data_IF_497870595918
#
_entry.id   IF_497870595918
#
_cell.length_a   1.000
_cell.length_b   1.000
_cell.length_c   1.000
_cell.angle_alpha   90.00
_cell.angle_beta   90.00
_cell.angle_gamma   90.00
#
_symmetry.space_group_name_H-M   'P 1'
#
loop_
_entity.id
_entity.type
_entity.pdbx_description
1 polymer ?
#
# COMPACT_ATOMS: atom_id res chain seq x y z
N UNK A 1 -6.05 -5.49 0.21
CA UNK A 1 -4.77 -5.44 0.33
C UNK A 1 -3.92 -6.06 -0.47
N UNK A 2 -3.80 -7.43 -0.61
CA UNK A 2 -2.69 -8.10 -1.40
C UNK A 2 -2.93 -7.73 -2.79
N UNK A 3 -4.26 -7.49 -2.99
CA UNK A 3 -4.36 -7.33 -4.80
C UNK A 3 -3.88 -5.89 -4.91
N UNK A 4 -3.49 -4.77 -4.18
CA UNK A 4 -3.38 -3.46 -3.79
C UNK A 4 -1.67 -3.91 -3.87
N UNK A 5 -1.17 -4.36 -3.42
CA UNK A 5 0.64 -4.61 -3.04
C UNK A 5 1.02 -5.15 -4.46
N UNK A 6 0.82 -6.42 -4.65
CA UNK A 6 0.42 -6.96 -5.85
C UNK A 6 0.57 -5.78 -7.50
N UNK A 7 -0.65 -5.30 -7.51
CA UNK A 7 -0.51 -4.19 -8.08
C UNK A 7 0.48 -2.95 -8.47
N UNK A 8 1.19 -2.61 -7.11
CA UNK A 8 2.12 -1.80 -6.68
C UNK A 8 3.67 -2.63 -7.60
N UNK A 9 3.51 -3.79 -7.34
CA UNK A 9 4.69 -4.68 -7.75
C UNK A 9 4.64 -4.61 -9.38
N UNK A 10 3.58 -4.64 -9.73
CA UNK A 10 3.43 -4.38 -11.31
C UNK A 10 3.70 -3.64 -12.02
N UNK A 11 3.20 -2.06 -11.02
CA UNK A 11 3.61 -0.65 -11.17
C UNK A 11 4.63 -0.51 -11.25
N UNK A 12 5.70 -0.90 -10.61
CA UNK A 12 6.73 -0.48 -10.05
C UNK A 12 7.95 -1.08 -11.24
N UNK A 13 7.65 -2.70 -11.39
CA UNK A 13 8.09 -3.59 -12.69
C UNK A 13 7.92 -3.13 -14.04
N UNK A 14 6.93 -2.13 -14.43
CA UNK A 14 6.32 -1.66 -15.38
C UNK A 14 7.46 -0.35 -15.95
N UNK A 15 8.65 -0.29 -15.05
CA UNK A 15 9.65 0.85 -15.44
C UNK A 15 11.36 0.40 -14.88
N UNK A 16 11.39 -0.77 -15.11
CA UNK A 16 12.67 -1.42 -14.61
C UNK A 16 13.16 -2.52 -15.62
N UNK A 17 14.33 -2.43 -16.53
CA UNK A 17 14.30 -2.89 -17.53
C UNK A 17 15.26 -4.52 -17.12
N UNK A 18 15.72 -4.65 -15.19
CA UNK A 18 16.21 -5.95 -15.23
C UNK A 18 15.21 -6.12 -13.84
N UNK A 19 14.81 -7.91 -13.86
CA UNK A 19 14.05 -8.74 -13.25
C UNK A 19 14.56 -8.44 -11.78
N UNK A 20 16.13 -8.45 -11.85
CA UNK A 20 16.67 -8.53 -10.27
C UNK A 20 16.04 -7.03 -9.69
N UNK A 21 16.47 -5.74 -10.61
CA UNK A 21 16.31 -4.59 -10.25
C UNK A 21 14.82 -4.46 -10.23
N UNK A 22 13.55 -4.93 -10.76
CA UNK A 22 12.06 -4.89 -10.19
C UNK A 22 11.69 -5.76 -9.06
N UNK A 23 12.92 -6.78 -8.59
CA UNK A 23 12.15 -7.34 -7.66
C UNK A 23 12.60 -6.54 -5.88
N UNK A 24 14.50 -6.11 -6.18
CA UNK A 24 14.58 -5.25 -5.71
C UNK A 24 13.95 -3.80 -4.74
N UNK A 25 13.76 -3.16 -6.22
CA UNK A 25 13.02 -2.20 -6.50
C UNK A 25 12.07 -1.82 -5.55
N UNK A 26 10.77 -2.82 -6.22
CA UNK A 26 9.52 -3.46 -5.32
C UNK A 26 9.71 -3.68 -4.11
N UNK A 27 10.48 -4.51 -3.55
CA UNK A 27 10.77 -4.73 -2.22
C UNK A 27 10.83 -3.26 -1.46
N UNK A 28 12.03 -2.69 -1.84
CA UNK A 28 12.52 -1.73 -0.77
C UNK A 28 11.67 0.00 -1.03
N UNK A 29 10.91 0.22 -2.35
CA UNK A 29 9.92 1.05 -2.42
C UNK A 29 8.98 0.91 -1.53
N UNK A 30 8.00 -0.55 -1.56
CA UNK A 30 7.07 -0.95 -1.14
C UNK A 30 7.37 -0.61 0.50
N UNK A 31 8.37 -1.27 1.39
CA UNK A 31 8.72 -2.33 2.42
C UNK A 31 9.01 -1.02 3.51
N UNK A 32 9.88 0.26 2.88
CA UNK A 32 10.55 1.55 3.52
C UNK A 32 9.28 2.04 4.44
N UNK A 33 8.73 2.43 3.33
CA UNK A 33 6.92 3.29 3.52
C UNK A 33 6.06 2.53 4.43
N UNK A 34 5.99 1.05 4.13
CA UNK A 34 5.00 0.34 5.05
C UNK A 34 5.60 0.12 6.40
N UNK A 35 6.98 -0.09 6.78
CA UNK A 35 7.67 0.06 8.16
C UNK A 35 7.57 1.30 9.02
N UNK A 36 8.15 2.45 7.70
CA UNK A 36 8.28 3.95 8.50
C UNK A 36 7.03 4.11 8.87
N UNK A 37 6.01 4.28 8.25
CA UNK A 37 4.99 5.51 7.82
C UNK A 37 3.66 4.56 8.52
N UNK A 38 3.83 3.49 8.54
CA UNK A 38 2.14 2.58 8.49
C UNK A 38 1.32 2.86 9.61
N UNK A 39 2.22 3.25 10.57
CA UNK A 39 1.32 2.82 11.88
C UNK A 39 1.90 1.76 12.86
N UNK A 40 3.21 0.79 12.26
CA UNK A 40 3.26 -0.29 12.65
C UNK A 40 4.76 -0.48 13.89
N UNK A 41 5.33 0.77 13.66
CA UNK A 41 6.47 0.83 14.71
C UNK A 41 6.17 2.42 15.55
N UNK A 42 5.75 3.46 14.86
CA UNK A 42 5.26 4.53 15.87
C UNK A 42 3.68 4.81 14.56
N UNK A 43 2.54 5.23 15.88
CA UNK A 43 1.50 5.56 15.36
C UNK A 43 1.49 6.97 13.83
N UNK A 44 0.61 6.28 13.06
CA UNK A 44 0.42 7.38 12.12
C UNK A 44 -0.10 8.89 12.91
N UNK A 45 -0.56 8.91 13.58
CA UNK A 45 -0.97 9.92 13.90
C UNK A 45 -0.49 10.61 15.25
N UNK A 46 0.90 10.93 15.42
CA UNK A 46 2.16 11.10 15.72
C UNK A 46 3.19 11.29 14.74
N UNK A 47 2.73 11.20 13.21
CA UNK A 47 3.79 11.37 11.98
C UNK A 47 3.38 13.20 11.77
N UNK A 48 4.47 13.78 11.18
CA UNK A 48 4.23 15.28 10.95
C UNK A 48 4.72 15.59 9.61
N UNK A 49 4.32 16.45 8.88
CA UNK A 49 4.66 16.23 7.25
C UNK A 49 4.30 15.54 6.32
N UNK A 50 5.26 15.16 5.97
CA UNK A 50 5.53 14.10 4.37
C UNK A 50 4.94 12.77 5.36
N UNK A 51 5.95 12.83 6.22
CA UNK A 51 5.24 11.34 7.23
C UNK A 51 3.91 10.62 7.28
N UNK A 52 3.24 12.05 7.85
CA UNK A 52 1.65 11.49 7.67
C UNK A 52 1.09 11.80 6.89
N UNK A 53 1.34 12.19 5.29
CA UNK A 53 0.66 12.44 4.40
C UNK A 53 1.02 11.08 3.86
N UNK A 54 2.13 10.51 3.89
CA UNK A 54 2.17 8.99 3.45
C UNK A 54 1.61 7.83 4.07
N UNK A 55 1.56 7.82 5.38
CA UNK A 55 0.67 7.30 6.68
C UNK A 55 -0.86 7.56 6.72
N UNK A 56 -1.15 8.72 5.64
CA UNK A 56 -2.88 8.37 5.10
C UNK A 56 -3.10 7.75 4.32
N UNK A 57 -2.25 7.68 2.98
CA UNK A 57 -2.48 6.90 1.91
C UNK A 57 -1.82 5.95 1.44
N UNK A 58 -0.66 5.61 2.30
CA UNK A 58 -0.53 4.04 2.19
C UNK A 58 -1.23 3.15 2.65
N UNK A 59 -1.15 1.89 1.66
CA UNK A 59 -2.05 1.25 2.41
C UNK A 59 -1.71 0.20 2.83
N UNK A 60 -0.74 -0.04 3.08
CA UNK A 60 -0.37 -0.87 4.80
C UNK A 60 -1.24 -0.29 6.22
N UNK A 61 -1.29 0.88 5.85
CA UNK A 61 -1.91 1.96 7.56
C UNK A 61 -2.99 0.86 7.82
N UNK A 62 -4.04 1.26 6.24
CA UNK A 62 -5.24 0.80 6.21
C UNK A 62 -5.39 -0.26 6.97
N UNK A 63 -4.26 -1.67 6.12
CA UNK A 63 -4.17 -2.78 6.54
C UNK A 63 -4.02 -3.11 8.15
N UNK A 64 -2.91 -2.38 8.80
CA UNK A 64 -2.79 -2.59 10.16
C UNK A 64 -3.55 -2.25 10.93
N UNK A 65 -4.66 -1.21 10.80
CA UNK A 65 -5.62 -0.91 11.60
C UNK A 65 -6.78 -1.58 11.36
N UNK A 66 -6.70 -2.96 10.46
CA UNK A 66 -8.45 -3.51 10.29
C UNK A 66 -7.94 -4.74 11.45
N UNK A 67 -6.74 -5.24 10.92
CA UNK A 67 -5.66 -6.50 11.70
C UNK A 67 -5.66 -6.04 13.13
N UNK A 68 -5.37 -4.76 13.51
CA UNK A 68 -5.25 -4.70 15.27
C UNK A 68 -6.34 -4.41 15.91
N UNK A 69 -7.54 -3.99 14.74
CA UNK A 69 -8.80 -3.78 15.61
C UNK A 69 -9.54 -4.95 15.68
N UNK A 70 -9.50 -6.24 14.14
CA UNK A 70 -10.44 -7.17 14.15
C UNK A 70 -9.65 -8.23 15.84
N UNK A 71 -7.95 -8.51 15.80
CA UNK A 71 -7.53 -9.27 16.49
C UNK A 71 -7.03 -8.71 17.88
N UNK A 72 -6.90 -7.57 17.85
CA UNK A 72 -7.04 -7.26 19.43
C UNK A 72 -7.73 -6.03 20.45
N UNK A 73 -9.18 -5.73 19.34
CA UNK A 73 -10.10 -5.74 20.01
C UNK A 73 -11.17 -6.23 19.34
N UNK A 74 -11.57 -7.18 18.33
CA UNK A 74 -12.61 -8.01 18.07
C UNK A 74 -13.85 -7.16 17.82
N UNK A 75 -13.18 -6.01 16.88
CA UNK A 75 -14.19 -5.06 16.02
C UNK A 75 -14.85 -6.22 14.56
N UNK A 76 -16.14 -5.61 14.55
CA UNK A 76 -16.84 -5.82 13.61
C UNK A 76 -16.58 -5.20 12.38
N UNK A 77 -17.08 -5.70 11.30
CA UNK A 77 -17.28 -4.87 9.95
C UNK A 77 -18.24 -3.44 9.86
N UNK A 78 -19.02 -3.24 10.65
CA UNK A 78 -19.52 -1.84 10.97
C UNK A 78 -18.57 -1.10 11.53
N UNK A 79 -17.54 -1.50 12.38
CA UNK A 79 -16.70 -0.83 13.49
C UNK A 79 -15.49 -0.22 12.13
N UNK A 80 -15.35 -0.92 11.46
CA UNK A 80 -13.66 -1.55 10.38
C UNK A 80 -14.18 -0.87 9.02
N UNK A 81 -15.36 -0.55 8.54
CA UNK A 81 -16.04 -0.49 7.17
C UNK A 81 -15.27 1.00 6.82
N UNK A 82 -14.86 2.03 7.84
CA UNK A 82 -13.98 3.44 7.06
C UNK A 82 -12.55 2.74 6.77
N UNK A 83 -12.05 1.51 7.23
CA UNK A 83 -10.56 1.67 6.89
C UNK A 83 -10.18 0.42 6.05
N UNK A 84 -11.90 0.14 4.97
CA UNK A 84 -11.24 -1.29 4.24
C UNK A 84 -11.91 -0.21 3.01
N UNK A 85 -12.32 1.81 3.08
CA UNK A 85 -12.93 1.56 2.04
C UNK A 85 -11.28 2.33 1.30
N UNK A 86 -10.32 3.19 2.36
CA UNK A 86 -8.98 3.29 0.95
C UNK A 86 -8.68 1.92 0.19
N UNK A 87 -8.68 0.93 0.88
CA UNK A 87 -8.42 -0.35 0.15
C UNK A 87 -8.62 -0.43 -0.93
N UNK A 88 -10.21 -0.78 -0.73
CA UNK A 88 -11.40 -0.65 -2.00
C UNK A 88 -10.94 0.25 -3.05
N UNK A 89 -10.73 1.61 -2.94
CA UNK A 89 -10.43 2.45 -4.08
C UNK A 89 -9.19 2.37 -5.02
N UNK A 90 -8.10 1.83 -3.38
CA UNK A 90 -6.61 1.84 -4.30
C UNK A 90 -6.58 0.79 -5.50
N UNK A 91 -7.28 -0.53 -5.25
CA UNK A 91 -7.16 -1.76 -5.99
C UNK A 91 -7.39 -1.47 -7.47
N UNK A 92 -8.39 -0.38 -7.60
CA UNK A 92 -8.86 0.00 -9.39
C UNK A 92 -8.01 1.00 -9.63
N UNK A 93 -7.50 2.10 -8.58
CA UNK A 93 -6.44 3.03 -8.92
C UNK A 93 -5.21 2.65 -9.11
N UNK A 94 -4.45 1.22 -8.69
CA UNK A 94 -3.42 0.82 -8.69
C UNK A 94 -3.20 -0.11 -9.73
N UNK A 95 -4.45 -0.84 -9.87
CA UNK A 95 -3.74 -1.67 -11.38
C UNK A 95 -4.53 -0.84 -12.17
N UNK A 96 -5.11 0.00 -12.25
CA UNK A 96 -5.79 0.78 -13.62
C UNK A 96 -4.47 1.32 -14.27
N UNK A 97 -3.56 1.80 -13.02
CA UNK A 97 -2.25 2.63 -13.28
C UNK A 97 -1.16 1.78 -13.76
N UNK A 98 -1.30 0.64 -13.30
CA UNK A 98 -0.41 -0.44 -13.54
C UNK A 98 -0.65 -1.10 -15.10
N UNK A 99 -2.12 -1.28 -15.56
CA UNK A 99 -2.58 -1.65 -16.77
C UNK A 99 -1.85 -0.30 -17.73
N UNK A 100 -2.41 0.90 -17.33
CA UNK A 100 -1.96 1.59 -18.30
C UNK A 100 -0.61 1.57 -18.66
N UNK A 101 0.38 1.67 -18.01
CA UNK A 101 2.08 1.91 -18.17
C UNK A 101 2.59 0.25 -18.55
N UNK A 102 1.92 -0.78 -18.09
CA UNK A 102 2.76 -1.60 -18.86
C UNK A 102 2.33 -2.01 -20.34
N UNK A 103 1.31 -1.14 -21.02
CA UNK A 103 1.39 -1.25 -22.31
C UNK A 103 1.67 -0.12 -22.88
N UNK A 104 2.89 0.78 -22.48
CA UNK A 104 4.10 1.55 -22.84
C UNK A 104 5.24 0.73 -22.84
N UNK A 105 5.46 -0.22 -22.15
CA UNK A 105 6.87 -0.92 -22.55
C UNK A 105 6.70 -1.41 -23.47
N UNK A 106 5.21 -2.09 -23.85
CA UNK A 106 4.89 -3.42 -25.06
C UNK A 106 5.00 -2.36 -26.43
N UNK A 107 4.82 -0.74 -26.19
CA UNK A 107 4.66 -0.30 -27.51
C UNK A 107 6.55 0.49 -28.30
#
# INVERSE_FOLDING_TARGET
>A
YVTVTTGLGLLISSFMNSQIAAIFGTALITLIPAVQYSGMIDPVSSLQGAGAIIGQIYPTTHFVTISRGAFSKSLGFDELWSAFLPLLIAVPVVLGAAAALLRKQAS
#
